data_IF_812294041153
#
_entry.id   IF_812294041153
#
_cell.length_a   1.000
_cell.length_b   1.000
_cell.length_c   1.000
_cell.angle_alpha   90.00
_cell.angle_beta   90.00
_cell.angle_gamma   90.00
#
_symmetry.space_group_name_H-M   'P 1'
#
loop_
_entity.id
_entity.type
_entity.pdbx_description
1 polymer ?
#
# COMPACT_ATOMS: atom_id res chain seq x y z
N UNK A 1 -10.69 -4.52 14.50
CA UNK A 1 -10.86 -3.81 13.94
C UNK A 1 -11.99 -4.39 13.13
N UNK A 2 -12.11 -5.26 12.51
CA UNK A 2 -13.27 -6.05 11.72
C UNK A 2 -14.90 -5.91 12.36
N UNK A 3 -14.96 -5.84 13.84
CA UNK A 3 -16.34 -5.49 14.48
C UNK A 3 -16.16 -4.49 14.31
N UNK A 4 -15.72 -3.35 14.31
CA UNK A 4 -16.18 -2.21 14.35
C UNK A 4 -15.90 -0.95 12.76
N UNK A 5 -14.99 -1.35 12.32
CA UNK A 5 -14.81 -1.01 10.57
C UNK A 5 -14.73 -1.99 9.52
N UNK A 6 -14.88 -3.34 9.93
CA UNK A 6 -15.21 -4.18 8.65
C UNK A 6 -13.80 -4.05 8.03
N UNK A 7 -14.01 -5.36 6.79
CA UNK A 7 -12.70 -5.25 5.94
C UNK A 7 -13.22 -5.99 4.99
N UNK A 8 -14.37 -5.34 4.25
CA UNK A 8 -15.12 -5.94 3.19
C UNK A 8 -15.15 -4.86 1.62
N UNK A 9 -15.81 -4.81 0.75
CA UNK A 9 -15.19 -3.84 0.07
C UNK A 9 -15.46 -2.98 -0.44
N UNK A 10 -16.82 -2.63 0.80
CA UNK A 10 -17.20 -1.33 0.65
C UNK A 10 -16.16 0.04 1.33
N UNK A 11 -16.02 0.87 0.84
CA UNK A 11 -14.85 2.03 0.51
C UNK A 11 -15.10 2.37 2.32
N UNK A 12 -16.19 2.19 2.45
CA UNK A 12 -16.15 2.75 4.25
C UNK A 12 -15.86 1.72 5.00
N UNK A 13 -15.16 1.30 4.43
CA UNK A 13 -14.11 -0.47 5.35
C UNK A 13 -13.14 -0.43 4.82
N UNK A 14 -13.26 -0.63 3.63
CA UNK A 14 -11.66 -0.80 3.17
C UNK A 14 -10.78 0.32 3.52
N UNK A 15 -11.03 1.77 3.49
CA UNK A 15 -10.25 2.82 3.44
C UNK A 15 -9.83 3.10 4.99
N UNK A 16 -10.63 3.50 5.84
CA UNK A 16 -10.65 3.28 7.55
C UNK A 16 -9.31 2.17 7.76
N UNK A 17 -9.82 0.30 7.47
CA UNK A 17 -8.66 -0.05 7.75
C UNK A 17 -7.67 0.12 7.15
N UNK A 18 -7.45 0.49 5.98
CA UNK A 18 -6.07 0.70 5.84
C UNK A 18 -5.70 1.90 6.97
N UNK A 19 -5.87 3.21 6.88
CA UNK A 19 -5.61 3.97 8.30
C UNK A 19 -5.21 3.50 9.53
N UNK A 20 -6.11 2.58 9.79
CA UNK A 20 -6.36 1.97 11.04
C UNK A 20 -5.33 1.04 11.21
N UNK A 21 -4.67 0.17 10.32
CA UNK A 21 -3.49 -0.32 10.00
C UNK A 21 -2.20 0.36 10.47
N UNK A 22 -2.06 1.22 9.59
CA UNK A 22 -0.79 2.52 9.40
C UNK A 22 -0.55 2.95 10.91
N UNK A 23 -1.75 3.43 11.69
CA UNK A 23 -1.84 4.01 13.28
C UNK A 23 -1.85 3.04 13.89
N UNK A 24 -2.40 1.63 13.93
CA UNK A 24 -1.87 0.64 15.01
C UNK A 24 -0.36 0.00 14.81
N UNK A 25 0.08 0.32 14.01
CA UNK A 25 1.43 0.09 13.50
C UNK A 25 2.95 1.12 13.83
N UNK A 26 1.81 2.48 14.44
CA UNK A 26 2.82 3.54 14.11
C UNK A 26 3.44 4.34 12.99
N UNK A 27 2.96 4.01 11.83
CA UNK A 27 3.66 4.01 10.81
C UNK A 27 4.76 2.83 10.10
N UNK A 28 4.84 2.02 10.95
CA UNK A 28 6.05 0.93 10.26
C UNK A 28 5.56 0.29 9.23
N UNK A 29 5.38 0.80 8.08
CA UNK A 29 4.60 0.38 6.91
C UNK A 29 4.91 -1.44 6.31
N UNK A 30 5.86 -1.88 6.68
CA UNK A 30 5.95 -3.20 6.47
C UNK A 30 5.40 -4.26 7.25
N UNK A 31 5.19 -3.85 8.34
CA UNK A 31 4.33 -4.53 9.45
C UNK A 31 2.75 -4.17 9.76
N UNK A 32 2.48 -2.94 9.04
CA UNK A 32 1.10 -2.62 8.31
C UNK A 32 0.51 -3.78 7.20
N UNK A 33 1.64 -3.40 6.05
CA UNK A 33 1.35 -4.10 4.91
C UNK A 33 1.65 -5.29 5.58
N UNK A 34 2.27 -6.11 6.12
CA UNK A 34 1.78 -7.49 6.15
C UNK A 34 0.79 -7.80 7.27
N UNK A 35 0.70 -7.13 8.15
CA UNK A 35 -1.17 -7.22 9.49
C UNK A 35 -2.00 -6.80 7.43
N UNK A 36 -1.76 -6.39 6.72
CA UNK A 36 -3.21 -5.86 5.84
C UNK A 36 -3.28 -7.45 4.67
N UNK A 37 -2.32 -8.06 4.56
CA UNK A 37 -2.13 -9.06 3.84
C UNK A 37 -2.75 -10.74 4.40
N UNK A 38 -3.11 -9.71 6.12
CA UNK A 38 -3.62 -11.18 6.89
C UNK A 38 -5.24 -10.63 7.25
N UNK A 39 -5.44 -9.34 6.76
CA UNK A 39 -6.69 -9.12 7.81
C UNK A 39 -8.01 -9.90 7.07
N UNK A 40 -7.93 -10.53 6.02
CA UNK A 40 -9.26 -11.25 5.52
C UNK A 40 -10.19 -10.56 4.52
N UNK A 41 -11.37 -10.79 4.10
CA UNK A 41 -12.00 -10.44 3.12
C UNK A 41 -11.25 -9.68 1.81
N UNK A 42 -11.42 -8.16 1.93
CA UNK A 42 -10.79 -7.48 0.85
C UNK A 42 -9.24 -6.89 1.27
N UNK A 43 -8.96 -8.21 1.24
CA UNK A 43 -7.38 -8.06 1.73
C UNK A 43 -6.23 -7.53 0.68
N UNK A 44 -6.22 -7.95 -0.96
CA UNK A 44 -6.00 -6.90 -1.67
C UNK A 44 -5.79 -5.81 -2.52
N UNK A 45 -6.70 -5.35 -1.72
CA UNK A 45 -7.61 -3.76 -1.65
C UNK A 45 -6.79 -2.88 -0.80
N UNK A 46 -6.81 -3.71 0.40
CA UNK A 46 -6.97 -3.15 1.66
C UNK A 46 -4.90 -2.67 1.49
N UNK A 47 -4.52 -4.02 1.49
CA UNK A 47 -3.08 -4.07 1.58
C UNK A 47 -2.61 -2.61 0.27
N UNK A 48 -3.16 -2.95 -0.97
CA UNK A 48 -3.05 -1.55 -1.99
C UNK A 48 -3.04 -0.77 -1.13
N UNK A 49 -3.71 -0.43 -0.88
CA UNK A 49 -4.16 1.48 0.34
C UNK A 49 -3.10 1.39 1.13
N UNK A 50 -2.73 0.47 1.84
CA UNK A 50 -1.36 0.69 3.01
C UNK A 50 -0.42 1.02 2.37
N UNK A 51 -0.11 -0.11 1.26
CA UNK A 51 1.27 -0.05 0.22
C UNK A 51 1.12 1.53 -0.35
N UNK A 52 0.44 2.23 -1.00
CA UNK A 52 0.28 3.42 -1.72
C UNK A 52 0.16 4.59 -0.66
N UNK A 53 -0.71 4.57 0.86
CA UNK A 53 -0.25 5.51 1.62
C UNK A 53 0.96 5.24 1.83
N UNK A 54 1.59 4.16 2.50
CA UNK A 54 2.76 4.11 3.30
C UNK A 54 3.66 4.61 2.17
N UNK A 55 3.66 4.60 1.18
CA UNK A 55 5.10 4.48 -0.14
C UNK A 55 4.97 5.61 -0.39
N UNK A 56 3.60 6.69 -0.51
CA UNK A 56 3.85 7.91 -0.90
C UNK A 56 4.23 8.80 0.83
N UNK A 57 3.68 8.80 1.67
CA UNK A 57 4.48 9.22 2.76
C UNK A 57 6.09 8.68 3.19
N UNK A 58 6.50 7.66 3.36
CA UNK A 58 8.09 6.94 3.43
C UNK A 58 8.70 6.72 2.73
N UNK A 59 8.52 6.80 1.23
CA UNK A 59 9.15 6.43 0.08
C UNK A 59 9.63 4.96 -0.12
N UNK A 60 10.16 4.24 -1.16
CA UNK A 60 10.37 2.84 -1.49
C UNK A 60 11.28 2.24 -0.19
N UNK A 61 12.22 3.01 0.27
CA UNK A 61 12.99 2.52 1.34
C UNK A 61 12.19 1.47 2.85
N UNK A 62 11.11 2.44 3.09
CA UNK A 62 9.91 1.59 3.90
C UNK A 62 9.70 0.54 3.67
N UNK A 63 10.01 -0.50 2.31
CA UNK A 63 9.69 -1.55 1.84
C UNK A 63 10.96 -2.23 2.05
N UNK A 64 10.97 -4.11 2.35
CA UNK A 64 12.11 -5.04 1.87
C UNK A 64 12.65 -4.62 0.75
N UNK A 65 13.56 -4.20 0.03
CA UNK A 65 14.24 -4.17 -1.02
C UNK A 65 13.87 -5.11 -2.51
N UNK A 66 13.75 -6.25 -1.61
CA UNK A 66 13.29 -7.45 -2.55
C UNK A 66 12.03 -7.31 -3.08
N UNK A 67 11.02 -6.79 -2.39
CA UNK A 67 9.48 -6.59 -2.89
C UNK A 67 9.52 -6.47 -4.11
N UNK A 68 10.00 -5.18 -4.77
CA UNK A 68 10.19 -4.83 -5.89
C UNK A 68 10.65 -5.43 -7.11
N UNK A 69 12.03 -6.26 -6.96
CA UNK A 69 12.50 -6.54 -7.38
C UNK A 69 11.94 -8.00 -7.61
N UNK A 70 10.57 -8.87 -6.80
CA UNK A 70 9.86 -10.00 -6.80
C UNK A 70 8.75 -9.82 -8.04
N UNK A 71 8.46 -8.29 -7.83
CA UNK A 71 6.94 -7.77 -8.05
C UNK A 71 7.17 -7.57 -9.62
N UNK A 72 8.17 -6.93 -10.11
CA UNK A 72 8.82 -6.89 -11.43
C UNK A 72 9.25 -8.18 -12.17
N UNK A 73 9.92 -8.98 -11.63
CA UNK A 73 9.74 -10.06 -12.09
C UNK A 73 8.91 -10.91 -12.69
N UNK A 74 8.09 -10.97 -11.72
CA UNK A 74 6.80 -11.83 -11.36
C UNK A 74 5.79 -11.53 -12.95
N UNK A 75 5.67 -9.98 -13.12
CA UNK A 75 4.53 -9.45 -13.95
C UNK A 75 5.75 -8.80 -15.06
N UNK A 76 6.60 -9.12 -15.23
CA UNK A 76 7.29 -8.71 -16.43
C UNK A 76 7.15 -7.12 -16.81
N UNK A 77 7.20 -6.31 -15.34
CA UNK A 77 6.67 -5.30 -15.51
C UNK A 77 7.60 -3.60 -14.54
N UNK A 78 7.92 -2.99 -15.24
CA UNK A 78 9.05 -1.79 -14.93
C UNK A 78 8.31 -0.75 -13.87
N UNK A 79 8.28 -1.06 -12.71
CA UNK A 79 6.89 -0.11 -12.03
C UNK A 79 8.10 1.38 -11.66
N UNK A 80 9.09 1.11 -11.86
CA UNK A 80 10.23 2.04 -11.28
C UNK A 80 10.03 3.20 -12.59
N UNK A 81 10.08 3.07 -13.63
CA UNK A 81 9.80 4.03 -14.76
C UNK A 81 8.85 4.37 -14.96
N UNK A 82 7.54 3.50 -14.63
CA UNK A 82 6.02 4.01 -14.43
C UNK A 82 6.03 4.88 -13.38
N UNK A 83 6.30 5.18 -12.24
CA UNK A 83 6.77 6.24 -11.09
C UNK A 83 7.52 6.93 -11.69
N UNK A 84 8.52 7.20 -12.53
CA UNK A 84 9.15 8.28 -12.91
C UNK A 84 8.10 9.40 -13.66
N UNK A 85 7.80 8.43 -14.66
CA UNK A 85 6.80 9.46 -15.66
C UNK A 85 5.84 9.28 -15.30
N UNK A 86 5.37 8.97 -14.20
CA UNK A 86 3.65 9.94 -13.42
C UNK A 86 4.32 11.15 -12.13
N UNK A 87 5.28 10.90 -11.79
CA UNK A 87 6.07 11.95 -10.93
C UNK A 87 6.58 13.42 -12.41
N UNK A 88 7.18 12.70 -13.49
CA UNK A 88 7.38 13.38 -14.45
C UNK A 88 6.04 14.61 -15.17
N UNK A 89 4.99 14.01 -15.06
CA UNK A 89 3.89 14.58 -15.31
C UNK A 89 3.20 15.26 -14.43
N UNK A 90 3.26 14.88 -13.03
CA UNK A 90 2.64 15.54 -12.07
C UNK A 90 3.36 17.19 -11.95
N UNK A 91 5.00 16.99 -11.67
CA UNK A 91 5.70 18.04 -11.83
C UNK A 91 5.26 19.47 -13.23
N UNK A 92 4.99 19.03 -14.04
CA UNK A 92 4.86 19.69 -15.23
C UNK A 92 2.97 20.26 -14.93
N UNK A 93 2.51 19.62 -14.02
CA UNK A 93 0.90 20.00 -13.82
C UNK A 93 1.07 21.46 -12.40
N UNK A 94 2.25 21.19 -11.68
CA UNK A 94 2.30 22.06 -10.67
C UNK A 94 3.08 23.41 -11.45
#
# INVERSE_FOLDING_TARGET
MRQLIGSGPAIAESLPAAFGLLIARQGQINSALLDAVNIGDETAAIASLVGALGGAWQGTAAFPAHYLTTVEQANNFDLRDLAQRLTALAERMA
#
